data_IF_717807121275
#
_entry.id   IF_717807121275
#
_cell.length_a   1.000
_cell.length_b   1.000
_cell.length_c   1.000
_cell.angle_alpha   90.00
_cell.angle_beta   90.00
_cell.angle_gamma   90.00
#
_symmetry.space_group_name_H-M   'P 1'
#
loop_
_entity.id
_entity.type
_entity.pdbx_description
1 polymer ?
#
# COMPACT_ATOMS: atom_id res chain seq x y z
N UNK A 1 -7.68 -22.14 3.62
CA UNK A 1 -7.55 -21.14 4.86
C UNK A 1 -7.83 -19.80 4.03
N UNK A 2 -9.00 -19.10 4.29
CA UNK A 2 -9.39 -17.49 3.87
C UNK A 2 -8.74 -16.39 3.95
N UNK A 3 -9.11 -15.16 2.85
CA UNK A 3 -8.35 -14.17 2.97
C UNK A 3 -8.29 -13.41 4.30
N UNK A 4 -9.35 -13.14 5.60
CA UNK A 4 -9.67 -13.34 6.76
C UNK A 4 -8.53 -13.92 7.68
N UNK A 5 -8.52 -15.41 7.49
CA UNK A 5 -7.10 -16.02 8.50
C UNK A 5 -5.61 -15.24 8.17
N UNK A 6 -6.05 -15.43 6.95
CA UNK A 6 -4.34 -14.47 6.62
C UNK A 6 -4.12 -13.63 6.82
N UNK A 7 -5.07 -12.71 6.88
CA UNK A 7 -4.39 -10.92 7.09
C UNK A 7 -4.14 -11.20 9.05
N UNK A 8 -5.27 -12.05 9.62
CA UNK A 8 -5.38 -11.65 11.29
C UNK A 8 -3.79 -12.51 11.49
N UNK A 9 -3.38 -13.69 10.70
CA UNK A 9 -1.93 -13.55 10.69
C UNK A 9 -0.86 -12.96 11.27
N UNK A 10 -0.70 -12.16 9.33
CA UNK A 10 -0.07 -11.18 9.06
C UNK A 10 -0.31 -10.12 9.96
N UNK A 11 -1.38 -9.69 10.56
CA UNK A 11 -1.30 -8.21 11.69
C UNK A 11 -0.38 -9.06 12.65
N UNK A 12 -0.89 -10.48 13.59
CA UNK A 12 -0.10 -10.30 15.08
C UNK A 12 1.45 -10.79 14.40
N UNK A 13 1.96 -10.19 13.22
CA UNK A 13 3.40 -10.23 13.31
C UNK A 13 4.10 -8.69 12.62
N UNK A 14 2.98 -8.00 12.68
CA UNK A 14 4.00 -6.42 12.56
C UNK A 14 4.32 -5.47 13.52
N UNK A 15 4.15 -6.36 14.81
CA UNK A 15 5.00 -5.88 15.90
C UNK A 15 6.37 -6.00 16.01
N UNK A 16 6.63 -7.07 15.30
CA UNK A 16 7.83 -7.95 15.23
C UNK A 16 8.46 -7.77 13.77
N UNK A 17 7.96 -7.26 13.03
CA UNK A 17 8.93 -7.19 11.73
C UNK A 17 8.31 -5.60 11.04
N UNK A 18 8.98 -5.67 10.03
CA UNK A 18 8.44 -4.28 9.12
C UNK A 18 8.02 -5.01 8.14
N UNK A 19 6.68 -4.86 7.80
CA UNK A 19 5.72 -5.08 6.84
C UNK A 19 4.99 -4.20 6.05
N UNK A 20 4.51 -4.63 4.66
CA UNK A 20 3.22 -4.10 4.02
C UNK A 20 2.64 -4.92 3.78
N UNK A 21 1.16 -5.00 4.18
CA UNK A 21 0.12 -6.10 3.38
C UNK A 21 -0.96 -4.86 3.08
N UNK A 22 -0.86 -5.56 1.76
CA UNK A 22 -2.28 -5.15 0.83
C UNK A 22 -3.25 -6.04 0.31
N UNK A 23 -4.44 -6.22 0.83
CA UNK A 23 -5.34 -7.01 0.17
C UNK A 23 -6.34 -6.81 -0.45
N UNK A 24 -7.08 -7.15 -0.95
CA UNK A 24 -8.60 -7.24 -1.86
C UNK A 24 -9.51 -8.02 -1.47
N UNK A 25 -10.57 -7.92 -1.16
CA UNK A 25 -11.50 -8.53 -1.49
C UNK A 25 -13.08 -8.22 -2.50
N UNK A 26 -12.99 -8.88 -3.53
CA UNK A 26 -13.30 -8.74 -4.52
C UNK A 26 -14.97 -8.18 -4.38
N UNK A 27 -15.19 -9.81 -3.65
CA UNK A 27 -16.82 -10.19 -3.71
C UNK A 27 -17.23 -9.02 -2.63
N UNK A 28 -16.83 -8.59 -1.68
CA UNK A 28 -17.11 -7.21 -0.57
C UNK A 28 -16.27 -6.38 -1.21
N UNK A 29 -15.61 -5.51 -1.73
CA UNK A 29 -15.22 -4.66 -2.50
C UNK A 29 -14.48 -3.89 -1.22
N UNK A 30 -13.77 -4.79 -0.42
CA UNK A 30 -13.39 -4.57 1.13
C UNK A 30 -11.52 -4.20 0.21
N UNK A 31 -10.44 -2.96 0.80
CA UNK A 31 -9.53 -3.40 0.82
C UNK A 31 -9.25 -3.50 2.22
N UNK A 32 -7.83 -4.06 2.35
CA UNK A 32 -7.63 -3.99 3.83
C UNK A 32 -5.85 -3.64 4.06
N UNK A 33 -5.17 -2.96 4.75
CA UNK A 33 -4.02 -2.11 5.06
C UNK A 33 -3.16 -2.48 6.05
N UNK A 34 -2.49 -3.41 5.92
CA UNK A 34 -1.29 -3.65 7.30
C UNK A 34 -0.10 -3.02 7.16
N UNK A 35 0.06 -1.85 8.08
CA UNK A 35 1.56 -1.37 7.98
C UNK A 35 1.74 -1.32 9.66
N UNK A 36 3.57 -1.95 9.56
CA UNK A 36 4.20 -1.61 10.94
C UNK A 36 4.42 -0.09 11.02
N UNK A 37 4.77 0.24 12.01
CA UNK A 37 4.92 1.84 12.64
C UNK A 37 5.75 2.65 12.06
N UNK A 38 6.96 1.56 11.94
CA UNK A 38 8.32 2.28 11.48
C UNK A 38 8.20 2.84 9.97
N UNK A 39 7.99 4.35 9.69
CA UNK A 39 7.65 4.52 8.45
C UNK A 39 9.39 4.99 7.74
N UNK A 40 10.24 4.98 8.10
CA UNK A 40 11.45 4.88 7.45
C UNK A 40 11.86 3.89 6.93
N UNK A 41 11.91 2.60 8.21
CA UNK A 41 12.41 1.40 7.33
C UNK A 41 11.11 0.68 6.33
N UNK A 42 9.94 1.56 6.69
CA UNK A 42 9.35 0.43 5.63
C UNK A 42 9.74 1.22 4.66
N UNK A 43 9.57 2.57 3.99
CA UNK A 43 10.37 3.57 2.76
C UNK A 43 11.83 1.96 2.20
N UNK A 44 12.37 1.74 3.26
CA UNK A 44 13.99 0.95 2.91
C UNK A 44 13.42 -0.01 2.42
N UNK A 45 13.01 -0.59 3.08
CA UNK A 45 12.22 -2.01 2.65
C UNK A 45 11.96 -1.86 1.20
N UNK A 46 10.58 -1.19 1.28
CA UNK A 46 10.69 -0.80 -0.37
C UNK A 46 11.65 -0.37 -1.58
N UNK A 47 12.44 0.12 -0.97
CA UNK A 47 13.45 0.18 -1.79
C UNK A 47 14.45 -0.65 -2.57
N UNK A 48 14.80 -1.46 -1.32
CA UNK A 48 15.25 -2.72 -1.74
C UNK A 48 14.28 -3.65 -2.36
N UNK A 49 13.34 -3.85 -1.75
CA UNK A 49 12.49 -4.71 -2.77
C UNK A 49 12.01 -4.55 -3.68
N UNK A 50 12.43 -3.07 -4.42
CA UNK A 50 11.81 -2.43 -5.97
C UNK A 50 12.97 -2.70 -7.02
N UNK A 51 14.38 -2.67 -6.06
CA UNK A 51 15.73 -2.69 -6.73
C UNK A 51 15.76 -4.20 -7.19
N UNK A 52 15.50 -4.87 -6.30
CA UNK A 52 15.49 -6.44 -6.71
C UNK A 52 14.37 -7.28 -8.09
N UNK A 53 13.16 -6.37 -7.82
CA UNK A 53 11.86 -7.15 -8.52
C UNK A 53 11.79 -5.68 -9.55
N UNK A 54 11.77 -5.72 -11.25
CA UNK A 54 11.08 -4.39 -11.55
C UNK A 54 10.09 -4.38 -12.25
N UNK A 55 9.15 -5.70 -11.51
CA UNK A 55 7.72 -5.56 -11.70
C UNK A 55 7.08 -4.85 -10.43
N UNK A 56 7.48 -5.06 -9.11
CA UNK A 56 6.96 -4.25 -8.12
C UNK A 56 7.28 -3.21 -8.28
N UNK A 57 8.83 -2.84 -8.76
CA UNK A 57 8.90 -1.20 -9.22
C UNK A 57 8.45 -0.75 -9.93
N UNK A 58 7.67 -1.06 -11.37
CA UNK A 58 6.79 -0.64 -12.02
C UNK A 58 5.37 -0.54 -11.30
N UNK A 59 5.11 -1.72 -10.68
CA UNK A 59 3.34 -1.32 -9.98
C UNK A 59 3.57 -0.13 -9.32
N UNK A 60 4.76 -0.34 -8.02
CA UNK A 60 4.76 0.90 -7.34
C UNK A 60 4.41 2.54 -8.41
N UNK A 61 5.95 2.72 -9.17
CA UNK A 61 5.36 3.83 -9.75
C UNK A 61 4.15 4.16 -10.75
N UNK A 62 3.09 2.89 -11.25
CA UNK A 62 1.95 3.26 -12.00
C UNK A 62 1.43 3.86 -11.08
N UNK A 63 1.36 2.73 -9.29
CA UNK A 63 0.38 3.44 -8.98
C UNK A 63 0.19 4.63 -8.42
N UNK A 64 1.80 5.62 -7.67
CA UNK A 64 1.86 6.43 -7.65
C UNK A 64 1.57 7.40 -8.42
N UNK A 65 1.74 7.65 -9.59
CA UNK A 65 1.60 8.27 -10.96
C UNK A 65 0.11 8.40 -10.86
N UNK A 66 -0.52 7.27 -11.00
CA UNK A 66 -2.27 7.33 -11.37
C UNK A 66 -2.99 7.97 -9.69
N UNK A 67 -2.57 7.43 -8.64
CA UNK A 67 -2.85 8.30 -7.08
C UNK A 67 -2.72 9.76 -7.36
N UNK A 68 -1.82 10.33 -7.92
CA UNK A 68 -1.44 11.52 -8.37
C UNK A 68 -2.37 12.41 -9.48
N UNK A 69 -2.80 12.20 -10.27
CA UNK A 69 -3.16 12.09 -11.38
C UNK A 69 -4.79 12.23 -10.72
N UNK A 70 -4.97 11.51 -9.87
CA UNK A 70 -6.43 11.34 -9.63
C UNK A 70 -6.82 12.46 -8.44
N UNK A 71 -5.50 12.53 -7.37
CA UNK A 71 -5.98 13.79 -6.75
C UNK A 71 -6.02 15.21 -7.59
N UNK A 72 -4.95 15.14 -8.60
CA UNK A 72 -5.34 16.57 -9.34
C UNK A 72 -6.26 17.01 -9.73
N UNK A 73 -7.25 15.63 -10.30
CA UNK A 73 -8.33 15.64 -11.36
C UNK A 73 -9.22 15.92 -10.28
N UNK A 74 -9.45 15.32 -8.58
CA UNK A 74 -10.48 14.92 -7.75
C UNK A 74 -10.71 16.25 -6.98
N UNK A 75 -9.40 16.56 -6.74
CA UNK A 75 -9.28 17.51 -5.83
C UNK A 75 -10.47 18.56 -5.39
N UNK A 76 -10.92 18.77 -4.50
CA UNK A 76 -12.16 19.64 -4.22
C UNK A 76 -11.43 21.36 -4.01
N UNK A 77 -9.86 20.98 -3.29
CA UNK A 77 -8.89 21.98 -2.87
C UNK A 77 -8.78 23.36 -3.35
N UNK A 78 -8.73 22.70 -5.14
CA UNK A 78 -7.69 22.95 -6.15
C UNK A 78 -9.16 23.66 -6.73
N UNK A 79 -9.82 23.72 -5.83
CA UNK A 79 -10.38 24.37 -6.28
C UNK A 79 -10.98 25.01 -5.76
N UNK A 80 -10.65 24.82 -5.66
CA UNK A 80 -10.75 25.44 -4.81
C UNK A 80 -11.33 26.21 -4.98
N UNK A 81 -10.62 26.51 -4.28
CA UNK A 81 -10.50 26.87 -4.65
C UNK A 81 -10.46 27.61 -4.27
N UNK A 82 -10.67 27.96 -5.08
CA UNK A 82 -10.57 28.90 -5.19
C UNK A 82 -10.79 29.32 -5.19
#
# INVERSE_FOLDING_TARGET
MNMNSIVEWLAGRTESRNCIVLTRDSALNQDTVILSQNTGEIIDMLVDSMRENSRLAFIIKEAYLTNKQYAQTNSPSVRRRR
#
